data_IF_954447721530
#
_entry.id   IF_954447721530
#
_cell.length_a   1.000
_cell.length_b   1.000
_cell.length_c   1.000
_cell.angle_alpha   90.00
_cell.angle_beta   90.00
_cell.angle_gamma   90.00
#
_symmetry.space_group_name_H-M   'P 1'
#
loop_
_entity.id
_entity.type
_entity.pdbx_description
1 polymer ?
#
# COMPACT_ATOMS: atom_id res chain seq x y z
N UNK A 1 14.64 -16.35 -17.30
CA UNK A 1 14.56 -15.09 -17.06
C UNK A 1 13.22 -14.81 -16.61
N UNK A 2 12.78 -14.26 -15.53
CA UNK A 2 10.89 -14.04 -15.55
C UNK A 2 10.80 -12.31 -15.58
N UNK A 3 11.56 -11.78 -16.05
CA UNK A 3 11.65 -10.07 -16.53
C UNK A 3 11.04 -9.32 -15.09
N UNK A 4 11.74 -9.65 -14.01
CA UNK A 4 11.67 -9.24 -12.56
C UNK A 4 12.63 -8.07 -12.35
N UNK A 5 12.18 -6.93 -12.43
CA UNK A 5 13.42 -5.57 -12.05
C UNK A 5 13.34 -5.45 -10.46
N UNK A 6 14.83 -4.96 -9.82
CA UNK A 6 14.27 -4.40 -8.72
C UNK A 6 13.47 -3.72 -8.51
N UNK A 7 12.92 -3.50 -6.94
CA UNK A 7 12.47 -2.40 -6.53
C UNK A 7 13.33 -1.59 -5.00
N UNK A 8 12.97 -0.09 -5.01
CA UNK A 8 13.40 0.21 -4.33
C UNK A 8 12.47 0.61 -2.82
N UNK A 9 12.73 0.68 -1.82
CA UNK A 9 11.95 0.64 -0.83
C UNK A 9 11.61 2.43 -0.73
N UNK A 10 10.72 2.54 -0.06
CA UNK A 10 10.25 4.27 -0.14
C UNK A 10 10.77 5.20 1.42
N UNK A 11 11.03 4.34 1.82
CA UNK A 11 12.12 5.08 3.20
C UNK A 11 13.39 4.99 2.54
N UNK A 12 14.10 5.10 1.40
CA UNK A 12 15.02 4.88 1.58
C UNK A 12 14.92 5.82 0.23
N UNK A 13 14.26 6.16 -0.06
CA UNK A 13 13.90 7.48 -1.29
C UNK A 13 13.99 8.81 -0.38
N UNK A 14 13.74 10.44 -1.31
CA UNK A 14 13.76 11.27 -0.49
C UNK A 14 12.64 11.66 -0.20
N UNK A 15 12.15 13.12 0.34
CA UNK A 15 10.95 13.24 0.67
C UNK A 15 10.04 14.15 -0.30
N UNK A 16 10.86 14.15 -1.59
CA UNK A 16 10.37 14.49 -2.71
C UNK A 16 9.56 13.39 -3.32
N UNK A 17 10.39 12.45 -3.16
CA UNK A 17 10.03 10.70 -4.22
C UNK A 17 9.19 9.82 -3.73
N UNK A 18 9.15 10.19 -2.11
CA UNK A 18 8.16 9.03 -1.65
C UNK A 18 7.72 10.20 -0.12
N UNK A 19 6.55 9.78 0.45
CA UNK A 19 5.69 10.30 1.29
C UNK A 19 6.36 9.42 2.82
N UNK A 20 7.39 8.33 2.58
CA UNK A 20 8.26 7.76 3.74
C UNK A 20 9.77 8.25 3.56
N UNK A 21 10.16 8.61 2.79
CA UNK A 21 11.43 9.39 2.66
C UNK A 21 12.17 10.45 3.38
N UNK A 22 13.39 10.54 3.41
CA UNK A 22 14.06 11.69 4.31
C UNK A 22 14.09 11.36 5.98
N UNK A 23 14.52 12.31 6.48
CA UNK A 23 14.88 11.70 8.37
C UNK A 23 16.10 11.36 8.12
N UNK A 24 17.00 11.56 9.30
CA UNK A 24 18.68 11.24 9.36
C UNK A 24 18.39 9.71 9.93
N UNK A 25 19.38 9.67 9.24
CA UNK A 25 20.01 8.30 8.94
C UNK A 25 18.14 7.12 8.61
N UNK A 26 17.74 6.23 9.64
CA UNK A 26 17.02 5.25 9.25
C UNK A 26 15.98 5.66 9.77
N UNK A 27 14.85 6.36 9.39
CA UNK A 27 13.87 6.93 9.82
C UNK A 27 12.59 5.74 9.50
N UNK A 28 11.60 5.89 10.30
CA UNK A 28 10.21 5.71 10.20
C UNK A 28 9.60 5.78 9.45
N UNK A 29 8.11 5.60 9.29
CA UNK A 29 7.25 5.91 8.92
C UNK A 29 6.88 7.60 8.32
N UNK A 30 6.66 7.88 9.84
CA UNK A 30 5.99 9.31 10.49
C UNK A 30 4.90 9.35 10.48
N UNK A 31 3.87 8.99 9.23
CA UNK A 31 2.37 8.91 9.25
C UNK A 31 2.16 7.64 10.25
N UNK A 32 0.80 8.07 10.58
CA UNK A 32 -0.24 7.27 11.19
C UNK A 32 -0.50 6.18 10.78
N UNK A 33 -0.73 5.97 9.23
CA UNK A 33 -1.15 5.20 8.19
C UNK A 33 0.04 5.37 6.93
N UNK A 34 -0.31 3.70 6.48
CA UNK A 34 0.84 3.92 5.14
C UNK A 34 0.79 4.39 4.14
N UNK A 35 1.81 4.68 3.51
CA UNK A 35 1.18 5.21 2.34
C UNK A 35 1.57 4.96 1.20
N UNK A 36 1.20 4.49 -0.03
CA UNK A 36 1.54 4.88 -1.52
C UNK A 36 2.73 5.85 -2.01
N UNK A 37 3.31 5.90 -2.81
CA UNK A 37 3.76 7.09 -3.88
C UNK A 37 3.57 8.10 -3.98
N UNK A 38 2.01 8.00 -3.97
CA UNK A 38 1.37 8.85 -4.23
C UNK A 38 0.27 9.16 -3.68
N UNK A 39 0.80 9.23 -1.93
CA UNK A 39 0.16 9.47 -0.72
C UNK A 39 -1.35 8.57 -0.48
N UNK A 40 -2.14 7.91 -1.37
CA UNK A 40 -2.98 7.08 -1.18
C UNK A 40 -2.65 6.28 0.13
N UNK A 41 -3.49 5.91 1.72
CA UNK A 41 -3.73 4.88 2.69
C UNK A 41 -3.34 3.87 1.42
N UNK A 42 -2.33 3.14 2.00
CA UNK A 42 -1.69 1.52 1.89
C UNK A 42 -1.89 0.99 3.21
N UNK A 43 -2.15 -0.39 2.65
CA UNK A 43 -2.11 -1.14 3.93
C UNK A 43 -3.49 -2.65 4.11
N UNK A 44 -3.20 -3.27 5.58
CA UNK A 44 -3.60 -4.07 5.25
C UNK A 44 -5.59 -3.62 5.96
N UNK A 45 -6.30 -3.89 5.35
CA UNK A 45 -7.87 -3.62 5.75
C UNK A 45 -8.31 -1.99 4.39
N UNK A 46 -7.00 -1.31 4.07
CA UNK A 46 -7.43 -0.54 2.70
C UNK A 46 -8.61 -1.03 1.71
N UNK A 47 -9.60 -0.50 1.69
CA UNK A 47 -10.08 -1.46 0.15
C UNK A 47 -10.50 -0.53 -1.00
N UNK A 48 -9.58 -0.74 -2.18
CA UNK A 48 -9.28 -0.21 -3.12
C UNK A 48 -10.56 -0.76 -4.14
N UNK A 49 -11.20 -1.48 -3.79
CA UNK A 49 -12.59 -1.85 -4.96
C UNK A 49 -13.73 -0.61 -4.73
N UNK A 50 -14.22 -0.18 -6.28
CA UNK A 50 -15.02 0.47 -6.30
C UNK A 50 -16.55 -0.23 -6.12
N UNK A 51 -17.41 0.98 -5.09
CA UNK A 51 -18.80 0.17 -4.30
C UNK A 51 -19.84 -0.13 -5.54
N UNK A 52 -19.98 0.07 -6.37
CA UNK A 52 -20.76 0.11 -7.11
C UNK A 52 -20.56 -0.03 -8.58
N UNK A 53 -19.87 -1.28 -8.74
CA UNK A 53 -19.11 -1.90 -9.93
C UNK A 53 -20.11 -3.22 -10.07
N UNK A 54 -20.71 -3.19 -11.33
CA UNK A 54 -22.07 -4.26 -11.71
C UNK A 54 -21.24 -5.69 -11.47
N UNK A 55 -20.16 -6.33 -11.59
CA UNK A 55 -20.11 -7.53 -10.92
C UNK A 55 -20.13 -7.95 -9.06
N UNK A 56 -20.15 -6.54 -8.11
CA UNK A 56 -20.53 -7.13 -6.96
C UNK A 56 -21.87 -7.41 -6.88
N UNK A 57 -22.58 -8.13 -7.67
CA UNK A 57 -23.98 -8.74 -7.42
C UNK A 57 -23.44 -10.15 -7.51
N UNK A 58 -22.70 -10.13 -8.69
CA UNK A 58 -22.02 -11.89 -8.43
C UNK A 58 -21.16 -12.87 -7.54
N UNK A 59 -21.05 -11.54 -6.25
CA UNK A 59 -19.66 -11.83 -5.48
C UNK A 59 -20.69 -12.70 -4.04
N UNK A 60 -20.71 -13.60 -3.83
CA UNK A 60 -21.41 -14.10 -2.64
C UNK A 60 -20.54 -13.61 -1.31
N UNK A 61 -18.99 -13.99 -1.13
CA UNK A 61 -18.09 -13.49 -0.35
C UNK A 61 -16.66 -12.90 -0.44
N UNK A 62 -16.32 -12.27 0.23
CA UNK A 62 -15.25 -11.44 0.04
C UNK A 62 -14.33 -11.92 0.95
N UNK A 63 -12.71 -11.84 0.02
CA UNK A 63 -11.60 -12.39 0.68
C UNK A 63 -11.33 -11.72 2.26
N UNK A 64 -11.23 -12.65 3.25
CA UNK A 64 -11.24 -12.06 4.84
C UNK A 64 -9.79 -11.23 4.69
N UNK A 65 -9.25 -10.28 5.02
CA UNK A 65 -7.72 -9.81 5.27
C UNK A 65 -7.54 -10.09 6.73
N UNK A 66 -6.40 -10.30 6.95
CA UNK A 66 -5.70 -10.25 8.54
C UNK A 66 -5.58 -12.43 8.83
N UNK A 67 -4.98 -12.57 10.08
CA UNK A 67 -4.88 -13.95 9.92
C UNK A 67 -6.51 -14.50 10.42
N UNK A 68 -6.65 -15.49 9.75
CA UNK A 68 -7.80 -16.43 10.21
C UNK A 68 -7.53 -17.03 11.53
N UNK A 69 -8.03 -16.49 12.52
CA UNK A 69 -8.20 -17.52 13.88
C UNK A 69 -9.41 -18.03 13.52
#
# INVERSE_FOLDING_TARGET
WFGKRPTVRGAAMNAVDHPHGGGEGKAGRGHRRARTKWGKPSGKGQKTRKSKKYSNILIVRRRKVGKRR
#
